data_IF_909742545190
#
_entry.id   IF_909742545190
#
_cell.length_a   1.000
_cell.length_b   1.000
_cell.length_c   1.000
_cell.angle_alpha   90.00
_cell.angle_beta   90.00
_cell.angle_gamma   90.00
#
_symmetry.space_group_name_H-M   'P 1'
#
loop_
_entity.id
_entity.type
_entity.pdbx_description
1 polymer ?
#
# COMPACT_ATOMS: atom_id res chain seq x y z
N UNK A 1 12.55 5.15 8.85
CA UNK A 1 11.03 5.18 9.33
C UNK A 1 10.58 4.20 9.30
N UNK A 2 10.48 2.68 9.30
CA UNK A 2 10.16 1.82 10.04
C UNK A 2 10.58 1.49 11.72
N UNK A 3 11.74 1.73 12.33
CA UNK A 3 12.60 2.62 13.55
C UNK A 3 11.86 3.39 14.02
N UNK A 4 11.09 4.75 13.23
CA UNK A 4 10.65 5.57 13.86
C UNK A 4 9.05 4.91 14.74
N UNK A 5 8.69 3.79 13.79
CA UNK A 5 6.94 3.68 13.90
C UNK A 5 7.05 3.02 15.20
N UNK A 6 8.23 2.27 15.44
CA UNK A 6 8.53 1.20 16.64
C UNK A 6 8.45 2.15 18.20
N UNK A 7 9.33 2.95 17.57
CA UNK A 7 9.45 4.15 18.50
C UNK A 7 8.68 4.70 18.81
N UNK A 8 7.49 5.10 18.14
CA UNK A 8 5.90 5.70 18.74
C UNK A 8 5.38 4.87 19.63
N UNK A 9 5.51 3.96 19.86
CA UNK A 9 4.71 3.05 20.47
C UNK A 9 3.66 2.67 20.09
N UNK A 10 3.31 2.52 18.49
CA UNK A 10 2.01 1.58 17.87
C UNK A 10 1.94 0.93 17.79
N UNK A 11 0.68 0.19 18.17
CA UNK A 11 0.49 -1.32 18.48
C UNK A 11 -1.34 -1.22 17.97
N UNK A 12 -1.12 -3.03 17.80
CA UNK A 12 -2.15 -3.48 16.52
C UNK A 12 -2.67 -3.05 15.55
N UNK A 13 -1.17 -3.13 14.77
CA UNK A 13 -1.33 -2.05 13.45
C UNK A 13 -1.65 -3.47 12.67
N UNK A 14 -2.41 -2.80 11.69
CA UNK A 14 -2.85 -4.12 10.35
C UNK A 14 -2.35 -2.98 9.21
N UNK A 15 -1.45 -3.87 8.34
CA UNK A 15 -0.57 -3.64 7.49
C UNK A 15 -0.82 -4.00 6.34
N UNK A 16 -0.79 -2.87 5.13
CA UNK A 16 -0.90 -3.29 3.61
C UNK A 16 -0.17 -3.12 3.22
N UNK A 17 1.05 -4.27 2.71
CA UNK A 17 1.96 -4.55 1.96
C UNK A 17 1.73 -5.91 1.00
N UNK A 18 3.02 -5.48 -0.07
CA UNK A 18 2.85 -6.49 -1.25
C UNK A 18 3.69 -7.77 -0.82
N UNK A 19 4.19 -7.74 0.42
CA UNK A 19 5.39 -8.46 1.08
C UNK A 19 5.41 -8.53 2.40
N UNK A 20 5.71 -8.99 3.24
CA UNK A 20 5.75 -9.30 4.88
C UNK A 20 7.37 -9.23 4.87
N UNK A 21 7.86 -8.79 4.16
CA UNK A 21 9.65 -8.32 3.76
C UNK A 21 10.23 -9.24 4.27
N UNK A 22 11.90 -9.74 4.88
CA UNK A 22 12.57 -10.45 5.09
C UNK A 22 12.26 -10.27 7.38
N UNK A 23 12.25 -11.41 7.31
CA UNK A 23 12.74 -11.91 9.28
C UNK A 23 13.54 -10.67 9.70
N UNK A 24 13.05 -9.69 10.53
CA UNK A 24 13.89 -8.49 10.95
C UNK A 24 14.47 -7.53 10.55
N UNK A 25 14.18 -7.47 9.36
CA UNK A 25 14.52 -6.42 8.25
C UNK A 25 13.49 -5.51 7.54
N UNK A 26 13.51 -4.33 7.18
CA UNK A 26 12.60 -3.68 6.94
C UNK A 26 11.33 -3.73 7.96
N UNK A 27 10.06 -4.07 6.76
CA UNK A 27 8.64 -4.25 7.51
C UNK A 27 8.43 -5.31 8.53
N UNK A 28 9.68 -6.68 8.34
CA UNK A 28 9.81 -7.85 9.29
C UNK A 28 10.13 -7.35 10.33
N UNK A 29 10.74 -5.89 10.99
CA UNK A 29 10.55 -5.76 12.41
C UNK A 29 9.47 -5.66 12.81
N UNK A 30 8.65 -5.02 12.40
CA UNK A 30 7.25 -4.72 13.20
C UNK A 30 6.08 -6.24 13.26
N UNK A 31 6.16 -7.17 12.94
CA UNK A 31 6.16 -8.51 12.71
C UNK A 31 6.83 -9.05 13.81
N UNK A 32 8.38 -9.13 13.78
CA UNK A 32 9.28 -9.68 14.60
C UNK A 32 8.62 -8.75 16.31
N UNK A 33 8.52 -7.63 16.28
CA UNK A 33 7.87 -6.70 17.70
C UNK A 33 7.33 -7.12 18.34
N UNK A 34 6.22 -8.24 17.53
CA UNK A 34 4.93 -8.22 17.58
C UNK A 34 3.83 -7.37 17.66
N UNK A 35 4.06 -6.02 17.40
CA UNK A 35 3.19 -4.16 17.13
C UNK A 35 1.86 -4.62 15.88
N UNK A 36 1.89 -5.65 15.19
CA UNK A 36 1.11 -5.98 14.21
C UNK A 36 -0.14 -6.91 14.38
N UNK A 37 -0.90 -6.90 14.34
CA UNK A 37 -2.44 -7.78 14.57
C UNK A 37 -3.00 -8.92 13.24
N UNK A 38 -2.82 -7.72 12.19
CA UNK A 38 -3.64 -8.27 10.85
C UNK A 38 -2.29 -7.53 9.57
N UNK A 39 -2.15 -8.61 8.50
CA UNK A 39 -1.49 -8.07 7.70
C UNK A 39 -2.58 -8.44 5.92
N UNK A 40 -2.55 -7.89 5.33
CA UNK A 40 -3.10 -7.90 3.83
C UNK A 40 -2.20 -7.76 3.11
N UNK A 41 -2.10 -8.51 2.70
CA UNK A 41 -0.75 -8.44 1.57
C UNK A 41 -0.88 -9.62 0.15
N UNK A 42 0.23 -9.89 -0.52
CA UNK A 42 -0.28 -10.74 -1.74
C UNK A 42 0.52 -12.03 -1.58
N UNK A 43 1.70 -11.86 -0.71
CA UNK A 43 2.78 -12.74 -0.55
C UNK A 43 3.07 -12.44 0.88
N UNK A 44 3.42 -13.84 1.84
CA UNK A 44 4.12 -14.06 3.19
C UNK A 44 5.40 -15.38 2.92
N UNK A 45 5.93 -15.70 1.43
CA UNK A 45 6.61 -16.86 1.66
C UNK A 45 8.19 -16.62 1.76
N UNK A 46 8.53 -15.23 1.68
CA UNK A 46 9.68 -14.72 1.62
C UNK A 46 9.84 -14.41 3.56
N UNK A 47 8.77 -14.16 4.03
CA UNK A 47 9.12 -14.24 6.06
C UNK A 47 8.85 -15.65 6.49
N UNK A 48 9.56 -16.59 6.77
CA UNK A 48 9.33 -17.03 7.43
C UNK A 48 8.74 -17.40 9.11
N UNK A 49 8.88 -16.30 9.74
CA UNK A 49 8.18 -15.42 11.00
C UNK A 49 7.06 -15.48 10.86
N UNK A 50 6.51 -14.79 9.95
CA UNK A 50 4.85 -14.45 9.19
C UNK A 50 4.26 -15.60 9.46
N UNK A 51 4.95 -16.90 8.72
CA UNK A 51 4.07 -18.01 8.59
C UNK A 51 4.10 -18.76 10.08
N UNK A 52 4.80 -19.03 10.88
CA UNK A 52 5.16 -19.56 12.25
C UNK A 52 4.08 -18.47 12.60
N UNK A 53 3.59 -17.51 12.82
CA UNK A 53 2.98 -16.57 13.30
C UNK A 53 1.26 -16.78 13.27
N UNK A 54 1.07 -16.45 11.46
CA UNK A 54 -0.12 -16.74 11.32
C UNK A 54 -0.46 -18.35 11.87
N UNK A 55 0.26 -19.40 11.45
CA UNK A 55 0.08 -20.89 11.97
C UNK A 55 -0.43 -20.95 13.56
N UNK A 56 0.18 -20.02 14.29
CA UNK A 56 0.14 -19.43 15.54
C UNK A 56 -1.40 -18.68 15.97
N UNK A 57 -1.80 -18.42 15.62
CA UNK A 57 -3.03 -17.42 15.13
C UNK A 57 -2.46 -16.31 15.74
N UNK A 58 -1.09 -15.92 15.52
CA UNK A 58 -1.04 -14.65 16.46
C UNK A 58 -1.04 -13.69 15.42
N UNK A 59 -0.85 -13.80 14.44
CA UNK A 59 -1.21 -12.34 12.86
C UNK A 59 -2.60 -13.08 12.27
N UNK A 60 -3.77 -12.34 12.23
CA UNK A 60 -4.38 -12.55 11.15
C UNK A 60 -3.96 -12.27 9.35
N UNK A 61 -4.03 -13.20 8.68
CA UNK A 61 -3.62 -12.81 7.28
C UNK A 61 -4.76 -12.84 5.95
N UNK A 62 -5.04 -11.94 5.37
CA UNK A 62 -5.78 -11.65 4.49
C UNK A 62 -4.91 -11.56 3.07
N UNK A 63 -5.08 -12.53 2.36
CA UNK A 63 -3.99 -12.91 0.95
C UNK A 63 -4.72 -12.40 -0.32
N UNK A 64 -4.55 -11.02 -0.75
CA UNK A 64 -4.82 -10.26 -2.42
C UNK A 64 -4.59 -10.88 -3.30
N UNK A 65 -4.68 -11.32 -4.11
CA UNK A 65 -3.68 -11.02 -5.64
C UNK A 65 -2.79 -9.95 -6.06
N UNK A 66 -1.90 -9.93 -6.21
CA UNK A 66 -0.76 -8.88 -6.21
C UNK A 66 -1.61 -7.30 -7.65
N UNK A 67 -2.02 -8.02 -8.65
CA UNK A 67 -2.91 -6.92 -9.43
C UNK A 67 -3.81 -6.23 -8.64
N UNK A 68 -4.64 -7.72 -7.68
CA UNK A 68 -6.21 -6.61 -7.29
C UNK A 68 -5.61 -6.11 -5.83
N UNK A 69 -4.68 -6.10 -5.37
CA UNK A 69 -4.09 -5.65 -4.67
C UNK A 69 -3.68 -3.96 -5.03
N UNK A 70 -2.79 -3.73 -5.97
CA UNK A 70 -2.55 -2.55 -6.48
C UNK A 70 -3.66 -1.70 -6.81
N UNK A 71 -4.32 -2.66 -7.59
CA UNK A 71 -5.59 -1.43 -7.95
C UNK A 71 -6.38 -1.29 -6.82
N UNK A 72 -6.85 -1.67 -6.00
CA UNK A 72 -7.74 -1.58 -4.52
C UNK A 72 -7.29 -0.49 -4.08
N UNK A 73 -5.63 0.32 -4.12
CA UNK A 73 -4.94 0.68 -3.34
C UNK A 73 -5.00 2.61 -4.76
N UNK A 74 -5.36 2.03 -6.12
CA UNK A 74 -5.01 3.07 -7.06
C UNK A 74 -6.78 3.53 -6.75
N UNK A 75 -7.61 2.80 -6.69
CA UNK A 75 -9.06 3.10 -6.32
C UNK A 75 -9.41 4.26 -5.20
N UNK A 76 -8.44 3.57 -3.49
CA UNK A 76 -8.41 4.63 -2.76
C UNK A 76 -7.96 5.78 -3.01
N UNK A 77 -6.78 6.33 -3.52
CA UNK A 77 -6.00 7.39 -3.84
C UNK A 77 -6.96 8.17 -5.07
N UNK A 78 -7.83 7.75 -6.22
CA UNK A 78 -8.12 8.26 -6.85
C UNK A 78 -9.85 8.54 -5.87
N UNK A 79 -9.94 8.28 -5.37
CA UNK A 79 -11.84 8.19 -4.63
C UNK A 79 -12.78 7.54 -5.33
N UNK A 80 -12.14 6.58 -6.08
CA UNK A 80 -13.25 5.35 -6.85
C UNK A 80 -13.62 4.37 -5.58
N UNK A 81 -15.15 3.56 -5.54
CA UNK A 81 -15.78 2.63 -5.28
C UNK A 81 -14.70 1.60 -4.81
N UNK A 82 -14.02 1.11 -5.64
CA UNK A 82 -13.58 -0.39 -6.23
C UNK A 82 -12.91 -0.08 -7.88
N UNK A 83 -12.98 -1.73 -8.17
CA UNK A 83 -12.77 -2.33 -9.16
C UNK A 83 -13.40 -3.52 -9.65
N UNK A 84 -13.98 -3.91 -10.63
CA UNK A 84 -14.46 -5.34 -10.86
C UNK A 84 -13.19 -5.58 -11.97
N UNK A 85 -12.75 -6.95 -11.57
CA UNK A 85 -11.96 -8.20 -12.18
C UNK A 85 -12.79 -9.41 -12.26
N UNK A 86 -11.82 -9.89 -12.97
CA UNK A 86 -11.71 -11.49 -13.36
C UNK A 86 -11.33 -12.34 -12.07
N UNK A 87 -9.90 -11.61 -11.48
CA UNK A 87 -9.08 -12.34 -11.01
C UNK A 87 -9.56 -12.71 -9.89
N UNK A 88 -9.74 -14.38 -9.49
CA UNK A 88 -10.47 -14.86 -8.21
C UNK A 88 -11.44 -15.88 -8.72
N UNK A 89 -12.60 -15.19 -9.73
CA UNK A 89 -13.91 -16.53 -9.82
C UNK A 89 -13.30 -17.43 -9.76
N UNK A 90 -14.14 -18.10 -9.43
CA UNK A 90 -14.39 -19.95 -9.20
C UNK A 90 -13.38 -20.49 -7.75
N UNK A 91 -12.84 -19.37 -7.28
CA UNK A 91 -11.62 -19.86 -6.46
C UNK A 91 -12.31 -19.24 -4.95
N UNK A 92 -11.27 -19.61 -4.04
CA UNK A 92 -11.68 -19.23 -2.15
C UNK A 92 -11.31 -17.37 -2.64
N UNK A 93 -10.74 -16.97 -3.39
CA UNK A 93 -11.22 -15.34 -3.65
C UNK A 93 -12.04 -14.51 -4.07
N UNK A 94 -13.16 -15.34 -4.23
CA UNK A 94 -14.72 -15.12 -4.14
C UNK A 94 -15.36 -15.22 -3.26
N UNK A 95 -15.28 -15.98 -2.22
CA UNK A 95 -16.06 -16.01 -1.40
C UNK A 95 -16.05 -14.50 -0.12
N UNK A 96 -17.42 -14.33 -0.90
CA UNK A 96 -18.17 -13.22 0.87
C UNK A 96 -18.08 -11.64 -0.37
N UNK A 97 -17.58 -12.03 -1.71
CA UNK A 97 -17.39 -10.76 -2.33
C UNK A 97 -18.49 -10.38 -3.20
N UNK A 98 -19.03 -9.63 -3.32
CA UNK A 98 -20.07 -9.48 -4.73
C UNK A 98 -19.73 -9.42 -6.32
N UNK A 99 -20.73 -10.34 -6.66
CA UNK A 99 -20.27 -10.71 -8.10
C UNK A 99 -21.44 -9.55 -8.87
N UNK A 100 -21.02 -8.92 -10.22
CA UNK A 100 -21.01 -7.89 -10.85
C UNK A 100 -21.12 -7.98 -12.19
N UNK A 101 -22.43 -8.45 -13.28
CA UNK A 101 -22.35 -8.28 -14.65
C UNK A 101 -22.00 -7.25 -15.60
N UNK A 102 -21.11 -7.16 -16.31
CA UNK A 102 -20.83 -6.31 -17.22
C UNK A 102 -21.06 -6.77 -18.42
N UNK A 103 -21.59 -6.69 -19.37
CA UNK A 103 -21.65 -7.43 -20.80
C UNK A 103 -21.84 -8.91 -21.45
N UNK A 104 -22.58 -9.42 -19.95
CA UNK A 104 -22.85 -10.64 -20.09
C UNK A 104 -21.68 -11.61 -19.38
N UNK A 105 -20.38 -10.27 -18.77
CA UNK A 105 -19.30 -11.06 -18.52
C UNK A 105 -19.71 -10.78 -16.84
N UNK A 106 -19.62 -11.70 -15.82
CA UNK A 106 -19.18 -11.87 -14.59
C UNK A 106 -17.89 -11.40 -13.72
N UNK A 107 -18.01 -10.36 -13.05
CA UNK A 107 -16.62 -9.79 -12.07
C UNK A 107 -16.99 -10.09 -10.85
N UNK A 108 -16.28 -10.02 -9.93
CA UNK A 108 -15.57 -9.59 -8.49
C UNK A 108 -15.58 -8.17 -8.54
N UNK A 109 -16.37 -7.33 -7.45
CA UNK A 109 -16.22 -6.04 -6.79
C UNK A 109 -15.34 -6.79 -5.86
N UNK A 110 -14.34 -5.57 -6.14
CA UNK A 110 -13.07 -5.82 -4.96
C UNK A 110 -12.99 -3.79 -4.92
N UNK A 111 -13.26 -3.88 -3.40
CA UNK A 111 -13.64 -2.40 -2.73
C UNK A 111 -12.01 -2.01 -2.61
N UNK A 112 -11.90 -0.34 -2.34
CA UNK A 112 -10.91 0.40 -2.55
C UNK A 112 -10.43 -0.13 -0.95
N UNK A 113 -8.79 0.15 -1.11
CA UNK A 113 -8.30 0.26 0.01
C UNK A 113 -7.88 1.61 0.39
N UNK A 114 -7.53 2.01 1.64
CA UNK A 114 -7.10 3.39 2.02
C UNK A 114 -6.66 3.16 3.31
N UNK A 115 -5.91 3.82 3.97
CA UNK A 115 -5.03 3.49 5.19
C UNK A 115 -5.14 5.05 5.89
N UNK A 116 -5.00 4.97 7.22
CA UNK A 116 -4.46 6.47 7.97
C UNK A 116 -3.29 6.86 7.83
N UNK A 117 -1.94 5.82 7.28
CA UNK A 117 -0.93 6.29 6.77
C UNK A 117 -0.08 5.07 6.04
N UNK A 118 0.20 6.22 4.86
CA UNK A 118 1.22 5.78 4.23
C UNK A 118 2.65 6.05 4.18
N UNK A 119 3.25 4.83 4.23
CA UNK A 119 4.97 5.22 4.54
C UNK A 119 5.35 4.50 2.81
N UNK A 120 6.49 5.35 2.52
CA UNK A 120 6.96 5.61 1.06
C UNK A 120 8.23 5.78 0.79
N UNK A 121 8.90 5.45 0.11
CA UNK A 121 10.37 6.00 0.01
C UNK A 121 10.66 6.47 -1.85
N UNK A 122 10.61 7.66 -2.13
CA UNK A 122 11.53 8.03 -2.75
C UNK A 122 12.59 8.33 -3.58
N UNK A 123 13.12 9.11 -4.63
CA UNK A 123 14.26 9.48 -5.45
C UNK A 123 14.74 10.79 -4.81
N UNK A 124 13.74 11.64 -5.25
CA UNK A 124 13.38 12.91 -4.61
C UNK A 124 12.31 13.60 -4.43
N UNK A 125 12.42 13.97 -3.11
CA UNK A 125 11.43 14.83 -2.74
C UNK A 125 11.48 16.51 -2.35
N UNK A 126 10.48 17.48 -2.57
CA UNK A 126 10.64 18.88 -2.67
C UNK A 126 9.69 18.90 -1.37
N UNK A 127 9.76 20.82 -0.64
CA UNK A 127 8.84 21.03 0.27
C UNK A 127 7.61 20.95 0.12
N UNK A 128 6.38 20.63 -0.78
CA UNK A 128 5.53 20.89 -2.03
C UNK A 128 4.85 19.36 -2.02
N UNK A 129 5.58 18.21 -1.97
CA UNK A 129 5.44 16.70 -1.75
C UNK A 129 5.38 16.37 -3.21
N UNK A 130 6.34 17.27 -4.12
CA UNK A 130 6.86 16.10 -5.65
C UNK A 130 7.59 15.24 -5.58
N UNK A 131 6.99 14.27 -5.75
CA UNK A 131 8.18 12.99 -5.45
C UNK A 131 8.62 12.33 -6.95
N UNK A 132 9.89 11.85 -7.22
CA UNK A 132 10.30 11.11 -8.10
C UNK A 132 11.18 9.62 -8.03
N UNK A 133 9.95 8.77 -8.35
CA UNK A 133 10.65 7.60 -8.43
C UNK A 133 11.59 6.56 -9.17
N UNK A 134 12.70 5.70 -8.95
CA UNK A 134 13.55 5.34 -10.08
C UNK A 134 13.62 3.33 -9.85
N UNK A 135 13.61 3.10 -10.61
CA UNK A 135 13.83 1.73 -10.98
C UNK A 135 12.14 0.81 -10.86
N UNK A 136 12.39 -0.17 -9.88
CA UNK A 136 11.43 -0.86 -9.51
C UNK A 136 10.14 -0.46 -9.03
N UNK A 137 10.87 0.64 -8.02
CA UNK A 137 9.66 1.21 -6.56
C UNK A 137 8.76 2.31 -8.01
N UNK A 138 9.51 3.01 -8.88
CA UNK A 138 9.14 4.05 -10.12
C UNK A 138 7.66 3.05 -10.43
N UNK A 139 7.62 1.93 -10.86
CA UNK A 139 6.74 1.16 -11.61
C UNK A 139 6.18 0.42 -10.82
N UNK A 140 6.39 0.19 -9.53
CA UNK A 140 5.71 -0.48 -8.59
C UNK A 140 4.44 0.56 -8.28
N UNK A 141 4.30 0.33 -6.82
CA UNK A 141 3.09 0.67 -5.71
C UNK A 141 3.30 1.94 -5.26
N UNK A 142 4.49 2.08 -4.85
CA UNK A 142 5.36 3.55 -4.37
C UNK A 142 4.66 4.65 -4.80
N UNK A 143 4.33 5.36 -5.75
CA UNK A 143 3.57 6.49 -6.25
C UNK A 143 1.72 6.28 -5.84
N UNK A 144 1.34 4.95 -6.01
CA UNK A 144 -0.41 4.83 -5.57
C UNK A 144 -0.72 4.68 -3.97
N UNK A 145 0.57 3.90 -3.25
CA UNK A 145 0.57 3.84 -1.62
C UNK A 145 0.45 5.31 -1.51
N UNK A 146 1.28 6.32 -1.89
CA UNK A 146 1.70 7.81 -1.38
C UNK A 146 0.31 8.36 -1.81
N UNK A 147 -0.85 8.00 -2.38
CA UNK A 147 -2.09 8.95 -2.53
C UNK A 147 -3.10 8.02 -2.24
N UNK A 148 -3.28 6.79 -0.69
CA UNK A 148 -4.39 5.84 -0.11
C UNK A 148 -4.46 6.02 1.13
N UNK A 149 -3.59 7.29 1.79
CA UNK A 149 -3.97 7.48 3.05
C UNK A 149 -4.42 8.73 3.66
N UNK A 150 -4.56 9.23 4.63
CA UNK A 150 -5.27 10.34 4.92
C UNK A 150 -3.31 11.32 5.38
N UNK A 151 -2.15 10.86 5.69
CA UNK A 151 -1.32 11.08 5.72
C UNK A 151 -0.38 10.38 5.20
N UNK A 152 0.40 10.95 4.65
CA UNK A 152 1.42 9.66 3.61
C UNK A 152 2.79 10.79 4.09
N UNK A 153 3.94 10.03 4.36
CA UNK A 153 5.44 9.82 5.26
C UNK A 153 5.93 9.11 3.63
N UNK A 154 7.17 10.09 3.19
CA UNK A 154 7.80 9.97 2.49
C UNK A 154 9.26 9.81 3.03
N UNK A 155 10.18 9.03 2.98
CA UNK A 155 11.34 8.88 3.09
C UNK A 155 12.26 9.12 1.79
N UNK A 156 13.15 10.01 1.61
CA UNK A 156 14.11 10.61 0.35
C UNK A 156 15.45 10.32 -0.06
N UNK A 157 15.97 9.66 -1.02
CA UNK A 157 17.30 10.03 -0.82
C UNK A 157 18.04 11.15 -1.15
N UNK A 158 17.13 11.98 -1.65
CA UNK A 158 17.26 13.49 -1.81
C UNK A 158 16.42 14.46 -1.24
N UNK A 159 16.20 15.38 -0.43
CA UNK A 159 15.45 16.55 -0.59
C UNK A 159 16.28 18.14 -1.25
N UNK A 160 14.97 18.13 -2.59
CA UNK A 160 15.41 19.45 -3.35
C UNK A 160 15.06 20.52 -3.09
N UNK A 161 15.38 21.41 -3.92
CA UNK A 161 14.59 22.85 -3.76
C UNK A 161 13.44 22.92 -4.57
N UNK A 162 12.45 23.84 -4.00
CA UNK A 162 11.05 23.98 -5.29
C UNK A 162 11.55 24.37 -6.47
N UNK A 163 11.52 23.49 -7.44
CA UNK A 163 11.31 23.72 -9.08
C UNK A 163 12.26 23.29 -9.68
N UNK A 164 13.10 22.64 -8.74
CA UNK A 164 14.75 21.24 -8.91
C UNK A 164 13.88 20.01 -9.65
N UNK A 165 12.79 19.79 -9.31
CA UNK A 165 12.02 18.57 -9.84
C UNK A 165 10.84 18.96 -11.14
N UNK A 166 11.51 18.44 -12.21
CA UNK A 166 10.82 18.44 -13.60
C UNK A 166 9.31 18.34 -13.40
N UNK A 167 8.51 18.96 -14.14
CA UNK A 167 6.82 18.33 -13.86
C UNK A 167 7.17 17.07 -15.12
N UNK A 168 7.88 16.94 -15.79
CA UNK A 168 7.53 15.67 -16.78
C UNK A 168 8.19 14.01 -16.10
N UNK A 169 9.09 14.68 -15.28
CA UNK A 169 9.68 13.50 -14.30
C UNK A 169 8.87 13.80 -13.16
N UNK A 170 8.06 14.17 -12.62
CA UNK A 170 6.83 14.02 -11.03
C UNK A 170 6.21 12.71 -11.62
N UNK A 171 6.28 12.17 -10.74
CA UNK A 171 5.56 10.93 -11.37
C UNK A 171 4.38 10.46 -9.46
N UNK A 172 4.44 12.02 -8.97
CA UNK A 172 3.52 12.49 -7.98
C UNK A 172 3.49 13.73 -7.74
N UNK A 173 2.58 14.35 -8.54
CA UNK A 173 2.53 15.94 -8.40
C UNK A 173 1.00 16.13 -7.12
N UNK A 174 1.87 16.75 -6.42
CA UNK A 174 0.45 17.61 -5.24
C UNK A 174 0.00 18.50 -6.42
N UNK A 175 -1.07 17.92 -6.88
CA UNK A 175 -2.30 18.82 -7.13
C UNK A 175 -3.01 19.83 -5.83
N UNK A 176 -2.81 21.17 -5.59
CA UNK A 176 -4.02 21.94 -4.38
C UNK A 176 -5.29 20.96 -4.38
N UNK A 177 -5.50 20.45 -3.40
CA UNK A 177 -6.80 19.93 -3.24
C UNK A 177 -7.80 20.72 -2.98
N UNK A 178 -8.60 20.61 -3.19
CA UNK A 178 -9.92 21.23 -3.65
C UNK A 178 -10.36 21.89 -1.71
N UNK A 179 -10.12 21.30 -0.78
CA UNK A 179 -9.72 21.74 0.05
C UNK A 179 -8.90 22.95 0.73
N UNK A 180 -8.19 22.94 -0.04
CA UNK A 180 -7.43 24.05 0.12
C UNK A 180 -7.80 25.68 -0.23
N UNK A 181 -8.54 25.38 -1.30
CA UNK A 181 -9.33 26.38 -2.17
C UNK A 181 -10.51 26.88 -1.22
N UNK A 182 -10.41 26.93 -0.06
CA UNK A 182 -11.74 27.79 1.10
C UNK A 182 -11.15 28.70 1.93
#
# INVERSE_FOLDING_TARGET
MIDCVLESGARYLTIYSLDTGWENKGIGKLIHERVVDKVITSHVGTNPETNRLIQAGLIKVELIPMGTFAERIRCGGMGLGGVLTKTGLGTIVEKGKQMIEVNGQQYLLETALRADVALTHSRRADPIGNLTFRGSTGRADHPLIATCADLSIVECDHFCDLGEISPETCLLYTSPSPRDCS
#
